data_IF_982653175005
#
_entry.id   IF_982653175005
#
_cell.length_a   1.000
_cell.length_b   1.000
_cell.length_c   1.000
_cell.angle_alpha   90.00
_cell.angle_beta   90.00
_cell.angle_gamma   90.00
#
_symmetry.space_group_name_H-M   'P 1'
#
loop_
_entity.id
_entity.type
_entity.pdbx_description
1 polymer ?
#
# COMPACT_ATOMS: atom_id res chain seq x y z
N UNK A 1 -18.01 -45.03 3.95
CA UNK A 1 -18.26 -43.95 5.14
C UNK A 1 -17.07 -43.14 5.97
N UNK A 2 -15.87 -44.13 6.56
CA UNK A 2 -15.05 -43.69 7.27
C UNK A 2 -14.25 -42.74 6.23
N UNK A 3 -14.30 -42.68 5.09
CA UNK A 3 -13.12 -41.68 4.00
C UNK A 3 -13.83 -40.26 3.87
N UNK A 4 -15.21 -40.31 4.20
CA UNK A 4 -15.98 -38.55 4.33
C UNK A 4 -15.98 -38.37 5.34
N UNK A 5 -15.70 -39.24 6.38
CA UNK A 5 -15.23 -38.33 8.14
C UNK A 5 -14.22 -37.57 7.85
N UNK A 6 -12.95 -38.01 7.60
CA UNK A 6 -11.79 -37.66 7.80
C UNK A 6 -11.62 -36.62 6.91
N UNK A 7 -12.35 -37.20 5.58
CA UNK A 7 -12.25 -35.84 4.44
C UNK A 7 -12.95 -34.09 5.02
N UNK A 8 -13.90 -34.20 6.33
CA UNK A 8 -14.71 -33.12 6.80
C UNK A 8 -13.91 -33.07 8.02
N UNK A 9 -13.06 -33.99 8.87
CA UNK A 9 -12.29 -33.51 9.74
C UNK A 9 -10.69 -32.68 8.92
N UNK A 10 -10.58 -33.24 7.91
CA UNK A 10 -9.68 -32.29 7.75
C UNK A 10 -9.77 -30.69 6.97
N UNK A 11 -10.95 -30.38 6.40
CA UNK A 11 -11.63 -29.45 5.83
C UNK A 11 -11.63 -28.31 6.75
N UNK A 12 -11.75 -28.74 8.02
CA UNK A 12 -12.15 -28.50 9.42
C UNK A 12 -10.81 -27.55 10.23
N UNK A 13 -10.61 -28.50 10.23
CA UNK A 13 -8.51 -28.28 10.13
C UNK A 13 -7.91 -27.15 9.55
N UNK A 14 -8.23 -27.31 8.57
CA UNK A 14 -7.67 -26.29 7.34
C UNK A 14 -8.71 -25.21 7.81
N UNK A 15 -9.75 -25.03 7.58
CA UNK A 15 -10.58 -24.01 7.81
C UNK A 15 -10.02 -23.04 9.20
N UNK A 16 -9.92 -23.92 10.51
CA UNK A 16 -9.69 -23.28 11.81
C UNK A 16 -8.40 -22.68 11.55
N UNK A 17 -7.17 -23.37 10.93
CA UNK A 17 -5.95 -22.95 10.97
C UNK A 17 -5.89 -21.79 9.79
N UNK A 18 -6.71 -21.27 8.91
CA UNK A 18 -6.50 -20.40 8.16
C UNK A 18 -6.94 -19.26 8.86
N UNK A 19 -8.60 -18.85 9.61
CA UNK A 19 -9.37 -18.67 10.61
C UNK A 19 -7.56 -17.85 11.03
N UNK A 20 -7.22 -19.05 12.09
CA UNK A 20 -6.08 -18.26 13.31
C UNK A 20 -5.58 -17.69 12.55
N UNK A 21 -4.42 -17.62 11.75
CA UNK A 21 -3.77 -17.18 10.74
C UNK A 21 -4.62 -15.72 10.19
N UNK A 22 -5.26 -15.79 9.99
CA UNK A 22 -6.00 -14.21 9.68
C UNK A 22 -6.73 -13.43 10.90
N UNK A 23 -6.35 -14.14 12.11
CA UNK A 23 -6.57 -13.35 13.39
C UNK A 23 -5.35 -13.08 13.71
N UNK A 24 -4.11 -13.55 13.42
CA UNK A 24 -2.99 -13.32 13.82
C UNK A 24 -2.04 -11.84 13.10
N UNK A 25 -2.52 -12.32 11.38
CA UNK A 25 -2.08 -11.10 10.77
C UNK A 25 -2.93 -9.83 10.77
N UNK A 26 -4.08 -9.99 11.20
CA UNK A 26 -5.16 -8.77 11.65
C UNK A 26 -4.68 -8.33 12.82
N UNK A 27 -3.45 -8.53 14.23
CA UNK A 27 -2.97 -8.26 15.33
C UNK A 27 -1.79 -8.15 14.93
N UNK A 28 -1.28 -7.94 13.61
CA UNK A 28 0.35 -7.65 13.56
C UNK A 28 1.06 -9.02 13.77
N UNK A 29 0.89 -9.64 13.83
CA UNK A 29 1.68 -11.02 13.53
C UNK A 29 1.83 -11.22 12.26
N UNK A 30 2.59 -10.89 11.52
CA UNK A 30 3.42 -11.20 10.41
C UNK A 30 3.55 -12.84 9.95
N UNK A 31 3.66 -13.66 9.33
CA UNK A 31 4.76 -14.79 9.04
C UNK A 31 5.76 -14.30 8.39
N UNK A 32 6.53 -15.38 8.68
CA UNK A 32 8.07 -15.27 8.31
C UNK A 32 9.22 -14.05 8.42
N UNK A 33 10.18 -14.14 7.91
CA UNK A 33 10.98 -12.94 8.42
C UNK A 33 10.26 -11.37 8.17
N UNK A 34 11.09 -10.43 9.53
CA UNK A 34 10.43 -9.27 9.12
C UNK A 34 10.89 -8.79 8.25
N UNK A 35 10.61 -7.69 7.11
CA UNK A 35 11.20 -7.11 6.05
C UNK A 35 12.23 -5.74 6.44
N UNK A 36 13.13 -5.14 5.82
CA UNK A 36 13.80 -3.98 6.44
C UNK A 36 12.55 -3.02 6.72
N UNK A 37 13.04 -1.90 7.84
CA UNK A 37 12.26 -0.59 8.62
C UNK A 37 11.69 -1.58 9.53
N UNK A 38 11.48 -2.67 9.14
CA UNK A 38 10.08 -3.59 10.72
C UNK A 38 11.01 -4.28 11.36
N UNK A 39 11.05 -4.28 12.51
CA UNK A 39 11.26 -5.63 13.72
C UNK A 39 10.49 -6.83 14.23
N UNK A 40 10.71 -7.44 14.53
CA UNK A 40 9.55 -8.14 15.68
C UNK A 40 10.22 -7.68 16.72
N UNK A 41 9.16 -7.18 17.74
CA UNK A 41 9.16 -7.54 19.04
C UNK A 41 9.23 -8.51 20.25
N UNK A 42 9.55 -8.25 21.26
CA UNK A 42 9.25 -9.68 22.59
C UNK A 42 7.36 -10.48 22.33
N UNK A 43 7.03 -10.12 21.85
CA UNK A 43 5.81 -10.44 21.83
C UNK A 43 5.45 -11.30 20.23
N UNK A 44 6.64 -10.71 19.43
CA UNK A 44 6.45 -11.54 18.07
C UNK A 44 5.50 -10.31 17.22
N UNK A 45 4.99 -9.30 17.49
CA UNK A 45 4.43 -8.39 16.65
C UNK A 45 5.02 -7.40 15.83
N UNK A 46 5.04 -7.24 14.38
CA UNK A 46 5.87 -6.81 13.59
C UNK A 46 5.35 -4.74 13.99
N UNK A 47 6.69 -4.49 14.15
CA UNK A 47 6.59 -2.86 14.72
C UNK A 47 7.78 -2.17 13.93
N UNK A 48 8.02 -0.97 13.81
CA UNK A 48 8.60 -0.04 13.17
C UNK A 48 10.01 0.00 13.60
N UNK A 49 11.30 -0.41 13.01
CA UNK A 49 12.84 0.06 13.48
C UNK A 49 13.16 0.90 13.15
N UNK A 50 12.92 1.95 14.27
CA UNK A 50 13.98 3.66 14.32
C UNK A 50 14.92 3.51 13.59
N UNK A 51 15.74 2.79 13.54
CA UNK A 51 17.15 2.80 13.42
C UNK A 51 17.24 2.32 11.50
N UNK A 52 16.19 1.67 11.49
CA UNK A 52 16.26 0.98 9.88
C UNK A 52 15.12 1.89 9.27
N UNK A 53 14.18 2.63 9.41
CA UNK A 53 13.17 3.35 8.96
C UNK A 53 13.72 4.51 8.14
N UNK A 54 14.65 5.33 8.08
CA UNK A 54 15.59 6.38 8.00
C UNK A 54 15.67 6.10 6.41
N UNK A 55 16.46 4.69 6.01
CA UNK A 55 16.55 3.92 4.45
C UNK A 55 15.85 3.94 4.24
N UNK A 56 14.18 3.14 4.35
CA UNK A 56 13.39 3.36 3.49
C UNK A 56 12.89 4.45 3.13
N UNK A 57 12.72 5.22 4.11
CA UNK A 57 12.13 6.69 3.98
C UNK A 57 12.84 7.36 2.39
N UNK A 58 14.11 7.55 2.97
CA UNK A 58 15.67 7.70 1.39
C UNK A 58 15.04 7.05 -0.10
N UNK A 59 15.06 5.43 0.10
CA UNK A 59 14.95 4.42 -0.61
C UNK A 59 13.37 5.18 -1.52
N UNK A 60 12.93 5.26 -1.00
CA UNK A 60 11.13 5.78 -1.74
C UNK A 60 11.41 7.56 -2.05
N UNK A 61 11.80 8.08 -1.32
CA UNK A 61 12.86 9.38 -1.90
C UNK A 61 12.91 9.78 -3.07
N UNK A 62 13.98 8.67 -2.83
CA UNK A 62 14.96 8.55 -4.17
C UNK A 62 14.63 8.38 -5.08
N UNK A 63 13.60 6.99 -5.53
CA UNK A 63 12.60 6.90 -6.14
C UNK A 63 11.74 7.67 -6.94
N UNK A 64 10.93 8.46 -6.26
CA UNK A 64 10.46 9.82 -6.06
C UNK A 64 10.76 10.65 -7.19
N UNK A 65 11.77 11.01 -6.82
CA UNK A 65 12.85 11.73 -7.54
C UNK A 65 13.51 11.07 -9.15
N UNK A 66 12.91 10.14 -9.43
CA UNK A 66 13.01 9.36 -10.86
C UNK A 66 14.22 8.69 -10.53
N UNK A 67 15.11 8.77 -9.97
CA UNK A 67 16.47 7.21 -9.82
C UNK A 67 15.62 6.66 -10.20
N UNK A 68 16.78 5.75 -10.81
CA UNK A 68 16.38 3.70 -11.33
C UNK A 68 16.80 3.36 -10.04
N UNK A 69 16.13 1.95 -9.83
CA UNK A 69 16.53 1.11 -9.06
C UNK A 69 18.45 0.88 -8.70
N UNK A 70 18.85 1.10 -9.82
CA UNK A 70 20.58 0.34 -10.40
C UNK A 70 21.54 1.80 -9.49
N UNK A 71 20.94 2.89 -10.24
CA UNK A 71 21.33 4.02 -9.39
C UNK A 71 21.13 4.48 -7.74
N UNK A 72 19.81 3.61 -7.35
CA UNK A 72 19.81 3.59 -5.94
C UNK A 72 20.92 2.60 -5.28
N UNK A 73 20.61 1.76 -5.86
CA UNK A 73 21.76 0.36 -4.87
C UNK A 73 23.51 1.11 -5.36
N UNK A 74 23.05 1.75 -6.53
CA UNK A 74 24.88 1.92 -6.44
C UNK A 74 25.11 3.13 -5.43
N UNK A 75 24.07 4.31 -5.03
CA UNK A 75 24.71 5.18 -3.97
C UNK A 75 24.42 4.60 -2.76
N UNK A 76 23.74 3.83 -2.22
CA UNK A 76 23.87 2.96 -0.80
C UNK A 76 24.89 1.96 -0.81
N UNK A 77 25.43 1.47 -1.94
CA UNK A 77 26.41 0.45 -2.17
C UNK A 77 27.70 1.90 -1.62
N UNK A 78 28.04 2.51 -2.22
CA UNK A 78 28.81 3.63 -2.25
C UNK A 78 29.11 4.07 -0.82
N UNK A 79 27.96 4.15 0.13
CA UNK A 79 27.76 4.70 1.88
C UNK A 79 28.45 3.61 1.99
N UNK A 80 28.17 2.20 2.01
CA UNK A 80 28.41 1.05 2.53
C UNK A 80 27.61 0.77 3.41
N UNK A 81 26.58 1.09 3.29
CA UNK A 81 25.41 1.06 4.35
C UNK A 81 25.15 -0.39 4.98
N UNK A 82 25.44 -1.34 4.27
CA UNK A 82 25.05 -3.19 4.46
C UNK A 82 26.26 -4.11 4.30
N UNK A 83 27.36 -3.14 4.71
CA UNK A 83 28.63 -4.11 4.93
C UNK A 83 28.58 -5.15 5.39
N UNK A 84 28.85 -6.47 5.25
CA UNK A 84 29.83 -7.10 4.07
C UNK A 84 28.97 -7.15 2.92
N UNK A 85 27.23 -7.24 2.88
CA UNK A 85 26.62 -7.63 1.75
C UNK A 85 26.40 -6.03 1.20
N UNK A 86 26.23 -6.29 -0.04
CA UNK A 86 25.99 -5.01 -1.33
C UNK A 86 24.62 -5.03 -1.58
N UNK A 87 24.09 -3.88 -1.66
CA UNK A 87 22.62 -3.74 -2.24
C UNK A 87 22.45 -4.05 -4.25
N UNK A 88 21.65 -4.88 -4.17
CA UNK A 88 20.94 -4.97 -5.74
C UNK A 88 20.03 -3.98 -5.72
N UNK A 89 19.87 -3.85 -7.24
CA UNK A 89 18.83 -3.54 -7.79
C UNK A 89 17.07 -4.19 -7.43
N UNK A 90 17.11 -5.51 -7.43
CA UNK A 90 16.40 -6.60 -7.19
C UNK A 90 15.97 -6.34 -5.51
N UNK A 91 16.69 -5.91 -5.02
CA UNK A 91 16.58 -5.76 -3.40
C UNK A 91 15.29 -4.42 -3.37
N UNK A 92 15.93 -3.36 -4.01
CA UNK A 92 15.03 -2.32 -4.19
C UNK A 92 13.50 -2.66 -4.51
N UNK A 93 13.38 -3.13 -5.56
CA UNK A 93 12.35 -3.23 -6.74
C UNK A 93 11.56 -4.06 -5.64
N UNK A 94 12.16 -5.34 -4.78
CA UNK A 94 11.48 -5.90 -3.70
C UNK A 94 10.73 -4.91 -2.70
N UNK A 95 11.64 -3.82 -2.29
CA UNK A 95 11.05 -2.68 -1.58
C UNK A 95 9.93 -1.82 -1.63
N UNK A 96 10.19 -1.39 -3.21
CA UNK A 96 9.15 -0.20 -3.14
C UNK A 96 7.53 -1.31 -3.90
N UNK A 97 8.19 -2.70 -4.60
CA UNK A 97 6.83 -3.65 -4.95
C UNK A 97 6.23 -3.85 -3.36
N UNK A 98 6.35 -3.59 -2.34
CA UNK A 98 6.10 -4.25 -1.17
C UNK A 98 4.96 -3.16 -0.68
N UNK A 99 3.83 -3.94 -0.78
CA UNK A 99 2.73 -2.96 0.08
C UNK A 99 2.49 -2.74 1.88
N UNK A 100 3.71 -3.57 2.46
CA UNK A 100 3.77 -3.47 3.78
C UNK A 100 4.25 -2.29 4.47
N UNK A 101 5.35 -1.77 3.63
CA UNK A 101 5.20 0.00 3.40
C UNK A 101 4.23 0.76 3.98
N UNK A 102 3.37 0.85 3.06
CA UNK A 102 2.24 1.70 3.34
C UNK A 102 0.79 0.72 4.51
N UNK A 103 1.55 -0.11 5.11
CA UNK A 103 0.59 -0.89 6.29
C UNK A 103 -0.21 -2.03 5.77
N UNK A 104 -0.16 -2.19 4.57
CA UNK A 104 -0.69 -3.27 4.05
C UNK A 104 -0.41 -4.60 3.80
N UNK A 105 -0.34 -5.69 4.14
CA UNK A 105 -0.08 -7.39 3.71
C UNK A 105 -0.46 -8.09 2.75
N UNK A 106 -0.20 -8.30 2.00
CA UNK A 106 -0.31 -9.46 0.98
C UNK A 106 -0.11 -10.66 0.86
N UNK A 107 -0.56 -11.40 1.29
CA UNK A 107 -0.45 -12.70 1.16
C UNK A 107 -0.85 -13.53 0.00
N UNK A 108 -0.22 -14.92 -0.43
CA UNK A 108 -0.43 -15.74 -1.36
C UNK A 108 0.57 -15.82 -2.47
N UNK A 109 0.94 -14.11 -2.74
CA UNK A 109 1.57 -13.69 -3.92
C UNK A 109 1.96 -14.36 -5.13
N UNK A 110 2.88 -15.14 -4.76
CA UNK A 110 3.40 -16.76 -5.38
C UNK A 110 2.41 -17.52 -6.06
N UNK A 111 1.60 -18.01 -5.25
CA UNK A 111 0.73 -18.93 -5.51
C UNK A 111 -0.71 -18.08 -6.70
N UNK A 112 -0.75 -17.11 -6.14
CA UNK A 112 -1.94 -16.45 -6.59
C UNK A 112 -1.58 -16.52 -8.51
N UNK A 113 -0.11 -15.86 -8.00
CA UNK A 113 0.59 -15.60 -9.64
C UNK A 113 0.89 -17.17 -10.66
N UNK A 114 0.77 -17.82 -9.74
CA UNK A 114 1.35 -19.23 -10.41
C UNK A 114 -0.53 -19.77 -11.05
N UNK A 115 -1.42 -19.89 -10.40
CA UNK A 115 -3.09 -19.99 -10.27
C UNK A 115 -3.64 -18.69 -11.44
N UNK A 116 -3.47 -17.40 -11.61
CA UNK A 116 -3.74 -16.41 -12.27
C UNK A 116 -4.96 -16.14 -11.00
N UNK A 117 -4.93 -16.35 -10.18
CA UNK A 117 -5.85 -15.59 -8.79
C UNK A 117 -5.09 -14.13 -8.14
N UNK A 118 -6.03 -13.50 -7.62
CA UNK A 118 -6.11 -12.35 -6.86
C UNK A 118 -5.13 -12.81 -5.49
N UNK A 119 -4.06 -12.47 -5.18
CA UNK A 119 -3.69 -12.26 -3.30
C UNK A 119 -4.66 -11.26 -2.91
N UNK A 120 -4.56 -12.36 -1.35
CA UNK A 120 -5.57 -11.82 0.06
C UNK A 120 -4.80 -11.16 0.33
N UNK A 121 -5.45 -9.43 0.67
CA UNK A 121 -4.86 -8.22 1.44
C UNK A 121 -5.22 -7.88 2.49
N UNK A 122 -4.39 -7.88 3.08
CA UNK A 122 -4.67 -7.19 5.21
C UNK A 122 -4.38 -5.60 4.99
N UNK A 123 -5.25 -5.34 5.00
CA UNK A 123 -5.13 -3.72 5.35
C UNK A 123 -4.71 -3.14 6.44
N UNK A 124 -3.68 -2.08 6.56
CA UNK A 124 -3.66 -1.50 7.90
C UNK A 124 -2.78 -2.27 9.12
N UNK A 125 -2.47 -3.68 8.82
CA UNK A 125 -1.86 -4.83 10.33
C UNK A 125 -0.97 -4.12 10.52
N UNK A 126 -0.02 -3.39 10.05
CA UNK A 126 1.48 -2.49 10.86
C UNK A 126 1.17 -1.05 10.75
N UNK A 127 2.20 -0.22 11.58
CA UNK A 127 1.73 0.99 11.34
C UNK A 127 3.03 1.07 10.06
N UNK A 128 2.24 2.06 9.15
CA UNK A 128 2.85 2.60 7.82
C UNK A 128 3.97 3.55 7.52
N UNK A 129 5.61 3.13 7.41
CA UNK A 129 6.20 3.87 7.59
C UNK A 129 6.11 5.04 5.75
N UNK A 130 5.16 4.94 5.23
CA UNK A 130 5.69 5.52 3.75
C UNK A 130 3.82 5.45 3.85
N UNK A 131 3.72 6.97 3.36
CA UNK A 131 1.41 7.53 3.17
C UNK A 131 1.16 6.80 2.02
N UNK A 132 -0.15 6.57 1.91
CA UNK A 132 -0.65 5.68 0.83
C UNK A 132 -0.44 6.77 -0.26
N UNK A 133 -0.54 8.42 -0.18
CA UNK A 133 0.13 9.15 -1.29
C UNK A 133 1.00 9.33 -1.74
N UNK A 134 2.29 8.78 -1.24
CA UNK A 134 3.54 8.79 -1.50
C UNK A 134 3.37 7.36 -2.27
N UNK A 135 2.87 5.90 -1.78
CA UNK A 135 3.61 5.05 -2.22
C UNK A 135 2.78 4.60 -3.40
N UNK A 136 1.05 5.46 -3.84
CA UNK A 136 0.38 5.32 -4.91
C UNK A 136 0.44 6.28 -6.28
N UNK A 137 2.16 6.98 -5.80
CA UNK A 137 2.15 7.68 -7.14
C UNK A 137 3.00 7.02 -8.29
N UNK A 138 2.73 6.98 -9.40
CA UNK A 138 2.00 6.33 -10.25
C UNK A 138 2.95 5.38 -10.92
N UNK A 139 2.71 4.11 -10.80
CA UNK A 139 3.82 2.85 -11.22
C UNK A 139 4.60 2.98 -12.94
N UNK A 140 3.12 3.71 -13.82
CA UNK A 140 3.37 3.60 -15.06
C UNK A 140 3.52 5.36 -15.53
N UNK A 141 3.60 6.19 -15.24
CA UNK A 141 3.30 7.64 -16.10
C UNK A 141 4.81 7.88 -16.17
N UNK A 142 5.90 8.13 -15.06
CA UNK A 142 6.69 9.07 -14.88
C UNK A 142 6.36 10.46 -14.60
N UNK A 143 5.11 10.67 -13.88
CA UNK A 143 4.69 12.41 -13.48
C UNK A 143 4.31 12.58 -12.60
N UNK A 144 5.10 13.98 -11.45
CA UNK A 144 4.98 13.98 -10.47
C UNK A 144 3.96 14.96 -10.50
N UNK A 145 2.67 14.73 -9.74
CA UNK A 145 1.67 15.67 -9.51
C UNK A 145 2.12 16.08 -8.17
N UNK A 146 1.91 18.01 -8.49
CA UNK A 146 1.92 18.27 -7.72
C UNK A 146 0.64 18.73 -6.52
N UNK A 147 0.36 18.60 -5.86
CA UNK A 147 -0.90 18.35 -4.94
C UNK A 147 -1.37 19.55 -4.76
N UNK A 148 -0.87 20.25 -4.16
CA UNK A 148 -1.25 21.52 -4.59
C UNK A 148 -1.98 22.43 -5.74
N UNK A 149 -1.07 21.99 -6.97
CA UNK A 149 -1.90 22.13 -8.09
C UNK A 149 -3.14 21.51 -8.70
N UNK A 150 -3.07 19.91 -7.72
CA UNK A 150 -4.48 19.16 -8.55
C UNK A 150 -5.69 19.93 -6.88
N UNK A 151 -5.33 20.28 -6.02
CA UNK A 151 -6.41 20.77 -4.80
C UNK A 151 -6.67 22.06 -5.71
N UNK A 152 -5.65 23.09 -5.75
CA UNK A 152 -5.80 24.35 -6.66
C UNK A 152 -7.40 24.42 -7.51
N UNK A 153 -6.43 23.21 -8.36
CA UNK A 153 -8.03 23.09 -10.03
C UNK A 153 -9.11 22.35 -9.42
N UNK A 154 -8.84 21.42 -8.29
CA UNK A 154 -10.52 20.51 -7.58
C UNK A 154 -11.06 21.91 -7.02
N UNK A 155 -10.62 23.04 -6.16
CA UNK A 155 -11.25 23.90 -5.98
C UNK A 155 -11.77 25.08 -6.81
N UNK A 156 -11.34 25.16 -7.68
CA UNK A 156 -11.70 26.03 -9.00
C UNK A 156 -12.80 25.43 -9.72
N UNK A 157 -12.65 24.36 -9.71
CA UNK A 157 -14.25 23.60 -10.77
C UNK A 157 -15.30 23.50 -9.77
N UNK A 158 -14.81 22.93 -8.49
CA UNK A 158 -16.31 22.91 -7.48
C UNK A 158 -16.63 24.71 -7.25
N UNK A 159 -15.53 25.34 -6.94
CA UNK A 159 -16.07 26.83 -7.35
C UNK A 159 -17.21 26.71 -8.68
N UNK A 160 -16.40 26.86 -9.50
CA UNK A 160 -17.86 27.11 -10.74
C UNK A 160 -18.98 26.45 -11.19
N UNK A 161 -19.01 25.36 -10.48
CA UNK A 161 -19.93 24.21 -9.79
C UNK A 161 -21.01 24.76 -9.37
N UNK A 162 -20.63 25.33 -7.92
CA UNK A 162 -21.20 25.77 -6.88
C UNK A 162 -21.48 27.30 -7.50
N UNK A 163 -21.04 28.01 -8.34
CA UNK A 163 -21.60 29.15 -9.06
C UNK A 163 -22.81 28.71 -9.85
N UNK A 164 -22.65 27.90 -10.65
CA UNK A 164 -23.22 27.76 -11.66
C UNK A 164 -24.88 27.50 -10.92
N UNK A 165 -24.66 26.40 -10.28
CA UNK A 165 -25.78 25.82 -9.31
C UNK A 165 -26.77 27.06 -8.47
N UNK A 166 -25.67 27.80 -8.11
CA UNK A 166 -26.46 29.27 -7.49
C UNK A 166 -27.08 30.17 -8.82
N UNK A 167 -26.57 30.34 -9.81
CA UNK A 167 -27.26 31.07 -11.06
C UNK A 167 -28.21 30.19 -11.56
N UNK A 168 -28.56 29.10 -11.55
CA UNK A 168 -29.53 28.54 -12.21
C UNK A 168 -30.38 28.51 -11.27
N UNK A 169 -30.67 28.53 -9.76
CA UNK A 169 -31.53 28.32 -8.81
C UNK A 169 -31.80 30.03 -8.34
N UNK A 170 -31.00 30.95 -8.70
CA UNK A 170 -31.51 32.73 -8.83
C UNK A 170 -32.57 32.42 -9.88
N UNK A 171 -31.80 32.29 -11.04
CA UNK A 171 -32.70 32.71 -12.17
C UNK A 171 -33.19 32.07 -12.89
N UNK A 172 -32.97 30.68 -12.54
CA UNK A 172 -33.91 29.77 -14.09
C UNK A 172 -35.19 28.96 -13.07
N UNK A 173 -35.03 28.58 -11.87
CA UNK A 173 -35.87 27.94 -10.77
C UNK A 173 -37.33 28.84 -10.37
N UNK A 174 -36.98 29.91 -10.24
CA UNK A 174 -38.33 30.58 -10.22
C UNK A 174 -38.78 30.66 -11.61
N UNK A 175 -38.91 30.74 -12.61
CA UNK A 175 -39.40 31.23 -14.07
C UNK A 175 -40.14 29.48 -14.21
N UNK A 176 -39.58 28.71 -13.82
CA UNK A 176 -39.62 27.03 -14.01
C UNK A 176 -40.97 26.74 -12.68
N UNK A 177 -40.86 27.13 -11.99
CA UNK A 177 -41.93 26.97 -10.54
C UNK A 177 -43.34 28.07 -11.22
N UNK A 178 -43.21 29.01 -11.60
CA UNK A 178 -44.56 30.01 -11.98
C UNK A 178 -44.97 29.20 -13.39
N UNK A 179 -44.50 27.98 -14.18
CA UNK A 179 -44.68 27.52 -15.10
C UNK A 179 -45.03 26.20 -14.51
N UNK A 180 -46.30 25.78 -13.72
CA UNK A 180 -46.70 24.34 -13.53
C UNK A 180 -47.81 24.84 -13.92
N UNK A 181 -48.61 23.39 -14.96
CA UNK A 181 -49.84 23.45 -15.67
C UNK A 181 -50.88 23.25 -14.30
#
# INVERSE_FOLDING_TARGET
>A
MLTVLSQLEIEIVSERTKFGLNGAIKSSHLPGPAPLGYKKDGNKKTIVDEATKPIIERIFKMYLEGKSFQQISNVFNKEKLLNPKKWKDTTIQKIIDNKIYMGDYEQYKRIAKKENKEPVIYMNVVEPIISRAMYYNCEKCHLNYREDKVEYCLMQFIYDLVEYDMSVKKYFLPILADHKP
#
